data_IF_538916276925
#
_entry.id   IF_538916276925
#
_cell.length_a   1.000
_cell.length_b   1.000
_cell.length_c   1.000
_cell.angle_alpha   90.00
_cell.angle_beta   90.00
_cell.angle_gamma   90.00
#
_symmetry.space_group_name_H-M   'P 1'
#
loop_
_entity.id
_entity.type
_entity.pdbx_description
1 polymer ?
#
# COMPACT_ATOMS: atom_id res chain seq x y z
N UNK A 1 11.77 9.89 -12.43
CA UNK A 1 11.87 9.56 -11.01
C UNK A 1 10.29 9.38 -10.70
N UNK A 2 10.85 8.78 -9.31
CA UNK A 2 9.62 8.15 -8.34
C UNK A 2 9.07 9.33 -7.75
N UNK A 3 7.61 9.79 -7.69
CA UNK A 3 6.59 11.09 -7.17
C UNK A 3 6.26 10.14 -5.98
N UNK A 4 6.93 10.02 -5.00
CA UNK A 4 6.52 9.46 -3.50
C UNK A 4 6.19 10.47 -2.57
N UNK A 5 6.12 9.94 -1.06
CA UNK A 5 5.79 11.30 -0.61
C UNK A 5 7.07 11.19 0.69
N UNK A 6 7.38 12.93 0.57
CA UNK A 6 8.34 13.69 0.98
C UNK A 6 8.25 13.70 2.83
N UNK A 7 9.13 13.20 3.24
CA UNK A 7 9.87 12.97 4.73
C UNK A 7 8.72 13.82 5.66
N UNK A 8 8.37 15.02 5.01
CA UNK A 8 7.47 15.79 5.71
C UNK A 8 6.02 15.06 5.54
N UNK A 9 5.71 14.40 4.63
CA UNK A 9 4.35 13.96 4.41
C UNK A 9 3.97 12.76 5.24
N UNK A 10 5.46 11.73 5.47
CA UNK A 10 5.90 10.12 6.23
C UNK A 10 5.85 10.34 7.59
N UNK A 11 5.24 9.49 8.52
CA UNK A 11 4.80 9.32 9.72
C UNK A 11 6.20 9.54 10.47
N UNK A 12 6.27 10.03 11.50
CA UNK A 12 7.65 10.16 12.38
C UNK A 12 8.40 8.42 12.76
N UNK A 13 9.70 8.28 11.86
CA UNK A 13 10.45 7.14 12.17
C UNK A 13 10.33 5.82 11.18
N UNK A 14 9.60 6.22 10.33
CA UNK A 14 9.38 5.68 9.12
C UNK A 14 9.61 6.21 7.61
N UNK A 15 11.10 5.61 7.16
CA UNK A 15 11.15 5.58 5.64
C UNK A 15 10.85 4.39 4.82
N UNK A 16 11.26 4.81 3.00
CA UNK A 16 10.41 3.33 2.42
C UNK A 16 11.86 2.71 2.46
N UNK A 17 11.53 1.33 2.45
CA UNK A 17 12.13 0.37 1.95
C UNK A 17 12.60 0.19 1.00
N UNK A 18 13.95 0.02 0.67
CA UNK A 18 14.96 0.52 -0.39
C UNK A 18 14.62 -0.63 -1.69
N UNK A 19 13.78 -1.67 -0.73
CA UNK A 19 13.53 -2.87 -2.11
C UNK A 19 12.06 -1.98 -2.60
N UNK A 20 11.81 -1.26 -1.90
CA UNK A 20 10.44 -0.54 -2.68
C UNK A 20 10.62 0.14 -3.47
N UNK A 21 11.68 1.34 -3.14
CA UNK A 21 11.98 2.31 -4.04
C UNK A 21 12.36 1.82 -5.06
N UNK A 22 14.03 0.62 -5.42
CA UNK A 22 14.27 0.36 -6.16
C UNK A 22 12.97 -0.27 -7.40
N UNK A 23 12.13 -1.23 -6.82
CA UNK A 23 10.64 -1.55 -7.50
C UNK A 23 9.83 -0.55 -8.27
N UNK A 24 9.64 0.59 -7.57
CA UNK A 24 9.41 2.00 -8.07
C UNK A 24 10.08 2.47 -9.46
N UNK A 25 11.44 2.93 -8.60
CA UNK A 25 11.90 3.07 -9.85
C UNK A 25 12.41 2.93 -10.88
N UNK A 26 12.19 1.22 -11.39
CA UNK A 26 12.57 0.45 -12.26
C UNK A 26 10.93 0.65 -12.97
N UNK A 27 10.21 1.34 -12.50
CA UNK A 27 8.62 1.22 -13.30
C UNK A 27 7.97 0.41 -13.64
N UNK A 28 8.32 -1.22 -11.94
CA UNK A 28 6.89 -1.77 -12.26
C UNK A 28 6.03 -1.83 -11.17
N UNK A 29 5.24 -0.32 -11.34
CA UNK A 29 4.41 -0.24 -10.89
C UNK A 29 2.65 -0.54 -11.30
N UNK A 30 2.42 -1.78 -12.31
CA UNK A 30 1.60 -1.55 -12.75
C UNK A 30 1.53 -3.53 -13.26
N UNK A 31 0.92 -3.98 -11.42
CA UNK A 31 0.79 -5.33 -11.20
C UNK A 31 -0.88 -5.79 -11.40
N UNK A 32 -1.30 -5.11 -12.26
CA UNK A 32 -2.77 -5.29 -12.52
C UNK A 32 -2.92 -6.83 -12.38
N UNK A 33 -4.27 -7.17 -10.85
CA UNK A 33 -4.99 -5.76 -10.70
C UNK A 33 -4.43 -4.39 -9.36
N UNK A 34 -3.15 -5.11 -9.09
CA UNK A 34 -2.75 -4.43 -8.38
C UNK A 34 -2.16 -3.01 -8.73
N UNK A 35 -1.96 -1.68 -8.49
CA UNK A 35 -1.43 -0.23 -8.55
C UNK A 35 -0.44 -0.19 -7.44
N UNK A 36 0.80 0.04 -8.18
CA UNK A 36 1.97 0.80 -6.71
C UNK A 36 1.43 2.67 -7.12
N UNK A 37 0.78 3.22 -6.22
CA UNK A 37 0.37 4.57 -6.14
C UNK A 37 1.56 5.77 -6.43
N UNK A 38 1.39 6.57 -7.12
CA UNK A 38 2.80 8.03 -6.87
C UNK A 38 1.65 8.82 -6.99
N UNK A 39 2.64 9.97 -7.05
CA UNK A 39 1.88 11.62 -7.03
C UNK A 39 0.91 11.77 -6.12
N UNK A 40 0.29 12.71 -6.70
CA UNK A 40 -1.05 13.12 -5.85
C UNK A 40 -1.94 12.28 -5.69
N UNK A 41 -2.39 11.20 -6.13
CA UNK A 41 -3.34 10.05 -5.77
C UNK A 41 -2.86 9.64 -4.65
N UNK A 42 -1.22 9.51 -4.38
CA UNK A 42 -0.44 9.11 -3.51
C UNK A 42 -0.68 9.62 -2.27
N UNK A 43 -0.65 11.33 -2.18
CA UNK A 43 -0.70 11.72 -1.21
C UNK A 43 -2.36 12.33 -0.85
N UNK A 44 -3.16 12.65 -1.72
CA UNK A 44 -4.60 12.28 -1.32
C UNK A 44 -4.91 11.54 -0.17
N UNK A 45 -4.68 9.47 -0.81
CA UNK A 45 -5.14 8.49 -0.52
C UNK A 45 -4.65 8.52 1.16
N UNK A 46 -3.40 8.53 1.01
CA UNK A 46 -2.79 8.56 2.90
C UNK A 46 -3.64 9.85 3.49
N UNK A 47 -3.91 10.66 3.02
CA UNK A 47 -5.02 12.06 3.73
C UNK A 47 -6.02 11.25 4.38
N UNK A 48 -6.55 10.80 3.34
CA UNK A 48 -7.89 10.12 3.60
C UNK A 48 -8.15 8.91 4.73
N UNK A 49 -6.50 7.65 4.37
CA UNK A 49 -6.67 7.24 5.19
C UNK A 49 -6.02 7.11 6.59
N UNK A 50 -5.36 8.66 7.16
CA UNK A 50 -5.41 9.49 8.57
C UNK A 50 -6.44 9.48 9.14
N UNK A 51 -7.12 10.49 8.24
CA UNK A 51 -8.98 10.81 8.64
C UNK A 51 -9.66 9.61 9.31
N UNK A 52 -9.68 8.85 8.28
CA UNK A 52 -10.77 7.50 8.70
C UNK A 52 -10.00 6.79 10.02
N UNK A 53 -8.65 6.57 9.90
CA UNK A 53 -8.38 5.62 10.84
C UNK A 53 -7.07 6.00 11.75
N UNK A 54 -7.80 7.44 12.66
CA UNK A 54 -6.50 8.29 13.23
C UNK A 54 -5.68 7.67 14.54
N UNK A 55 -6.29 6.21 14.77
CA UNK A 55 -5.33 5.29 16.15
C UNK A 55 -4.49 4.55 15.26
N UNK A 56 -4.17 4.86 13.87
CA UNK A 56 -3.14 3.76 13.06
C UNK A 56 -2.41 4.40 12.66
N UNK A 57 -1.31 4.05 12.44
CA UNK A 57 -0.50 4.69 11.93
C UNK A 57 0.00 3.60 10.30
N UNK A 58 -0.48 4.09 9.55
CA UNK A 58 -0.62 3.38 7.98
C UNK A 58 -0.55 4.37 6.88
N UNK A 59 0.85 3.72 6.13
CA UNK A 59 1.33 4.26 4.86
C UNK A 59 0.77 3.52 3.66
N UNK A 60 0.03 3.89 2.84
CA UNK A 60 -0.84 3.42 1.61
C UNK A 60 0.26 3.39 0.33
N UNK A 61 0.88 2.16 -0.40
CA UNK A 61 1.44 2.90 -1.10
C UNK A 61 1.00 1.89 -2.27
N UNK A 62 -0.33 1.11 -2.49
CA UNK A 62 -0.61 0.21 -3.75
C UNK A 62 -1.91 0.11 -3.40
N UNK A 63 -3.03 -0.11 -4.69
CA UNK A 63 -4.52 -0.13 -4.58
C UNK A 63 -4.74 -1.25 -5.81
N UNK A 64 -6.07 -1.88 -4.96
CA UNK A 64 -6.41 -2.76 -5.97
C UNK A 64 -7.42 -2.62 -6.62
N UNK A 65 -7.64 -2.60 -8.19
CA UNK A 65 -8.55 -1.75 -8.99
C UNK A 65 -9.65 -2.92 -8.97
N UNK A 66 -9.91 -4.05 -8.86
CA UNK A 66 -11.19 -4.98 -8.63
C UNK A 66 -11.90 -4.49 -6.86
N UNK A 67 -11.35 -4.28 -6.41
CA UNK A 67 -12.17 -4.35 -5.20
C UNK A 67 -11.93 -2.91 -4.17
N UNK A 68 -11.20 -2.31 -4.49
CA UNK A 68 -10.40 -1.19 -3.79
C UNK A 68 -10.04 -1.18 -2.64
N UNK A 69 -9.16 -2.59 -2.37
CA UNK A 69 -8.27 -3.09 -0.99
C UNK A 69 -6.86 -1.74 -1.34
N UNK A 70 -6.51 -1.65 -0.59
CA UNK A 70 -5.38 -0.60 -0.21
C UNK A 70 -4.18 -1.56 0.55
N UNK A 71 -3.12 -1.65 0.00
CA UNK A 71 -1.91 -2.36 0.47
C UNK A 71 -1.12 -1.12 1.73
N UNK A 72 -0.84 -1.12 2.73
CA UNK A 72 -0.28 -0.20 3.45
C UNK A 72 0.94 -1.00 4.27
N UNK A 73 2.08 -0.53 4.65
CA UNK A 73 2.81 -0.08 5.59
C UNK A 73 1.95 0.35 7.26
N UNK A 74 2.05 -1.03 8.32
CA UNK A 74 1.27 -0.61 9.32
C UNK A 74 2.24 -0.78 10.28
N UNK A 75 2.70 0.46 10.86
CA UNK A 75 3.87 0.96 11.50
C UNK A 75 3.78 0.57 12.83
N UNK A 76 2.56 0.05 13.24
CA UNK A 76 2.50 -0.25 14.77
C UNK A 76 2.85 -1.85 15.10
N UNK A 77 2.08 -2.39 13.69
CA UNK A 77 2.50 -3.65 14.24
C UNK A 77 4.42 -4.13 12.89
N UNK A 78 4.27 -3.08 12.77
CA UNK A 78 5.86 -3.60 11.57
C UNK A 78 5.68 -4.87 10.49
N UNK A 79 4.64 -4.62 9.88
CA UNK A 79 4.24 -5.15 8.95
C UNK A 79 3.57 -4.60 7.66
N UNK A 80 2.98 -5.70 6.69
CA UNK A 80 1.71 -4.86 5.68
C UNK A 80 0.66 -4.98 5.89
N UNK A 81 -0.32 -4.04 5.74
CA UNK A 81 -1.97 -4.83 5.99
C UNK A 81 -2.29 -4.48 4.70
N UNK A 82 -3.59 -5.27 4.53
CA UNK A 82 -4.95 -4.54 3.30
C UNK A 82 -5.86 -4.21 4.25
N UNK A 83 -6.35 -2.92 3.42
CA UNK A 83 -7.35 -2.08 4.11
C UNK A 83 -8.32 -1.97 3.87
N UNK A 84 -9.55 -2.19 3.64
CA UNK A 84 -10.50 -1.61 2.99
C UNK A 84 -11.10 -0.13 3.40
N UNK A 85 -10.90 0.98 2.78
CA UNK A 85 -11.26 2.30 3.11
C UNK A 85 -12.64 2.57 3.26
N UNK A 86 -13.55 3.31 4.34
CA UNK A 86 -15.14 3.30 3.76
C UNK A 86 -15.78 1.93 4.52
N UNK A 87 -15.10 1.30 5.27
CA UNK A 87 -15.62 0.29 5.46
C UNK A 87 -15.62 0.79 7.44
N UNK A 88 -16.59 0.08 8.28
CA UNK A 88 -16.54 0.49 9.91
C UNK A 88 -15.57 0.31 10.47
N UNK A 89 -15.28 1.38 11.09
CA UNK A 89 -14.16 0.74 12.10
C UNK A 89 -13.75 0.11 12.88
N UNK A 90 -13.03 -0.44 12.64
CA UNK A 90 -12.78 -2.09 13.78
C UNK A 90 -12.80 -3.13 12.25
N UNK A 91 -13.47 -3.03 11.34
CA UNK A 91 -13.57 -3.60 9.99
C UNK A 91 -12.77 -3.44 9.08
N UNK A 92 -12.01 -2.50 9.29
CA UNK A 92 -11.36 -1.89 7.88
C UNK A 92 -10.36 -3.23 7.55
N UNK A 93 -9.41 -4.37 8.25
CA UNK A 93 -9.11 -5.02 7.81
C UNK A 93 -9.19 -5.95 6.99
N UNK A 94 -8.20 -6.45 6.05
CA UNK A 94 -8.84 -7.39 5.34
C UNK A 94 -8.15 -8.45 4.80
N UNK A 95 -8.26 -9.92 5.34
CA UNK A 95 -7.75 -11.05 4.89
C UNK A 95 -6.18 -10.91 5.56
N UNK A 96 -5.08 -11.26 4.57
CA UNK A 96 -3.84 -11.74 4.89
C UNK A 96 -2.98 -10.16 5.39
N UNK A 97 -2.19 -10.63 6.31
CA UNK A 97 -1.01 -9.30 6.74
C UNK A 97 0.18 -10.35 5.77
N UNK A 98 1.33 -9.15 5.52
CA UNK A 98 1.96 -9.57 4.86
C UNK A 98 3.33 -9.47 6.03
N UNK A 99 4.23 -10.04 5.92
CA UNK A 99 6.02 -10.39 7.02
C UNK A 99 6.27 -8.57 6.62
N UNK A 100 6.66 -8.08 4.98
CA UNK A 100 7.23 -7.08 4.66
C UNK A 100 7.08 -6.82 3.14
N UNK A 101 7.50 -5.74 2.48
CA UNK A 101 6.98 -5.09 0.97
C UNK A 101 7.38 -6.61 0.19
N UNK A 102 8.55 -7.34 0.54
CA UNK A 102 8.47 -8.25 -0.78
C UNK A 102 7.83 -9.51 -0.63
N UNK A 103 7.31 -10.10 0.84
CA UNK A 103 6.11 -10.84 1.28
C UNK A 103 4.90 -10.48 0.13
N UNK A 104 4.87 -9.21 0.49
CA UNK A 104 3.42 -8.85 -0.46
C UNK A 104 3.58 -8.73 -1.55
N UNK A 105 4.75 -8.07 -2.37
CA UNK A 105 4.96 -8.53 -3.81
C UNK A 105 5.10 -9.32 -4.30
N UNK A 106 5.65 -10.40 -3.70
CA UNK A 106 5.38 -12.10 -4.54
C UNK A 106 4.15 -12.04 -4.53
N UNK A 107 2.69 -12.15 -3.57
CA UNK A 107 1.88 -12.36 -3.74
C UNK A 107 1.29 -11.71 -4.78
N UNK A 108 1.17 -9.92 -4.48
CA UNK A 108 1.01 -9.42 -6.05
C UNK A 108 1.08 -9.84 -7.34
N UNK A 109 2.36 -10.46 -7.65
CA UNK A 109 3.27 -10.92 -8.85
C UNK A 109 1.88 -12.27 -9.13
N UNK A 110 1.78 -13.64 -8.14
CA UNK A 110 0.68 -14.25 -8.51
C UNK A 110 -0.57 -13.95 -8.03
N UNK A 111 -0.94 -12.88 -7.96
CA UNK A 111 -2.17 -12.29 -8.04
C UNK A 111 -2.72 -11.72 -10.20
N UNK A 112 -1.40 -11.12 -10.33
CA UNK A 112 -1.04 -10.70 -11.12
C UNK A 112 -1.45 -11.47 -12.63
N UNK A 113 -0.55 -12.85 -12.65
CA UNK A 113 -0.58 -14.63 -13.17
C UNK A 113 -1.87 -14.64 -12.89
N UNK A 114 -2.83 -14.88 -12.14
CA UNK A 114 -4.19 -15.28 -11.81
C UNK A 114 -5.21 -14.33 -12.67
N UNK A 115 -4.98 -13.32 -12.48
CA UNK A 115 -5.85 -11.59 -13.26
C UNK A 115 -5.82 -12.19 -14.49
N UNK A 116 -4.70 -12.13 -15.10
CA UNK A 116 -4.39 -12.54 -16.82
C UNK A 116 -4.79 -13.40 -17.29
N UNK A 117 -5.35 -14.84 -16.81
CA UNK A 117 -5.82 -15.86 -17.05
C UNK A 117 -6.90 -16.20 -17.01
N UNK A 118 -7.82 -15.08 -16.22
CA UNK A 118 -9.36 -15.08 -16.33
C UNK A 118 -9.69 -14.92 -17.60
#
# INVERSE_FOLDING_TARGET
>A
MADLLSVDDLPDGFDYPPEFVRVVELGLTDLEPWWIVEGDLLRRSNTILAKSYPHRRLVMFARRQDNDDWACWDLDRGDVAIVHVGATRGWEQRGHRFSDFNAWLRQAIEDLIEFGTL
#
